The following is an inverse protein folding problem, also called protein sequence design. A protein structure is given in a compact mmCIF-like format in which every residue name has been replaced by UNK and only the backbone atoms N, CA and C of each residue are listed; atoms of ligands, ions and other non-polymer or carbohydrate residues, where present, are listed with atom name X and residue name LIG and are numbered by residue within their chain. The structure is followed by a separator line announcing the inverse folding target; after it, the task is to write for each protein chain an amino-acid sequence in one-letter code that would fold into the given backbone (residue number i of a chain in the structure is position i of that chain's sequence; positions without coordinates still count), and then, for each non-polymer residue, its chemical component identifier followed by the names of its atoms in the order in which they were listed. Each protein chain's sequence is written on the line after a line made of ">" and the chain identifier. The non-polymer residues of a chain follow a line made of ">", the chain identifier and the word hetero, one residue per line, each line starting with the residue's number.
data_IF_071090668038
#
_entry.id   IF_071090668038
#
_cell.length_a   1.000
_cell.length_b   1.000
_cell.length_c   1.000
_cell.angle_alpha   90.00
_cell.angle_beta   90.00
_cell.angle_gamma   90.00
#
_symmetry.space_group_name_H-M   'P 1'
#
loop_
_entity.id
_entity.type
_entity.pdbx_description
1 polymer ?
#
# COMPACT_ATOMS: atom_id res chain seq x y z
N UNK A 1 -50.51 -14.11 2.72
CA UNK A 1 -50.23 -13.69 4.05
C UNK A 1 -48.98 -11.91 3.64
N UNK A 2 -49.84 -11.05 4.24
CA UNK A 2 -49.22 -9.81 3.90
C UNK A 2 -48.17 -9.40 5.02
N UNK A 3 -47.06 -9.42 4.30
CA UNK A 3 -45.66 -8.66 5.02
C UNK A 3 -45.96 -7.23 5.35
N UNK A 4 -46.37 -6.56 6.69
CA UNK A 4 -46.93 -5.57 7.10
C UNK A 4 -45.80 -4.68 6.58
N UNK A 5 -46.07 -3.45 5.61
CA UNK A 5 -45.29 -2.56 5.25
C UNK A 5 -44.47 -1.68 6.18
N UNK A 6 -44.99 -1.63 7.23
CA UNK A 6 -44.00 -1.03 8.55
C UNK A 6 -42.40 -1.63 8.51
N UNK A 7 -42.96 -2.90 8.29
CA UNK A 7 -41.56 -3.15 8.70
C UNK A 7 -40.58 -3.51 7.61
N UNK A 8 -40.51 -2.89 6.28
CA UNK A 8 -39.84 -2.59 4.93
C UNK A 8 -39.19 -1.19 5.71
N UNK A 9 -39.79 -0.41 5.85
CA UNK A 9 -39.31 1.30 6.03
C UNK A 9 -37.72 1.15 6.97
N UNK A 10 -37.88 0.21 7.96
CA UNK A 10 -36.99 0.24 8.78
C UNK A 10 -35.87 -0.28 8.24
N UNK A 11 -36.03 -1.16 7.36
CA UNK A 11 -34.61 -1.99 7.07
C UNK A 11 -34.26 -1.31 5.92
N UNK A 12 -34.66 -0.34 5.06
CA UNK A 12 -34.10 0.66 4.65
C UNK A 12 -33.54 1.65 4.91
N UNK A 13 -33.68 2.60 6.37
CA UNK A 13 -33.13 3.49 7.21
C UNK A 13 -31.68 2.86 7.50
N UNK A 14 -31.90 1.73 7.85
CA UNK A 14 -30.00 1.56 8.29
C UNK A 14 -29.54 1.25 7.41
N UNK A 15 -29.30 1.04 5.93
CA UNK A 15 -28.55 0.64 4.65
C UNK A 15 -27.92 2.56 4.25
N UNK A 16 -28.54 3.60 5.29
CA UNK A 16 -28.28 4.96 4.26
C UNK A 16 -27.43 5.49 5.69
N UNK A 17 -27.08 4.93 6.88
CA UNK A 17 -25.83 5.07 7.35
C UNK A 17 -24.11 5.26 6.81
N UNK A 18 -23.82 6.18 6.74
CA UNK A 18 -22.03 5.91 6.15
C UNK A 18 -21.62 5.66 7.11
N UNK A 19 -20.51 4.27 6.16
CA UNK A 19 -19.60 3.79 7.11
C UNK A 19 -19.19 4.72 8.17
N UNK A 20 -19.23 4.67 9.38
CA UNK A 20 -18.32 5.56 10.02
C UNK A 20 -16.89 4.98 9.77
N UNK A 21 -16.03 5.32 8.91
CA UNK A 21 -14.57 5.32 8.63
C UNK A 21 -13.77 5.76 10.31
N UNK A 22 -13.68 5.07 11.05
CA UNK A 22 -12.99 5.01 11.91
C UNK A 22 -11.58 5.17 12.10
N UNK A 23 -11.29 6.46 11.78
CA UNK A 23 -10.00 7.00 10.85
C UNK A 23 -9.70 8.10 12.09
N UNK A 24 -9.29 7.34 13.34
CA UNK A 24 -9.40 8.85 14.77
C UNK A 24 -7.99 9.78 14.48
N UNK A 25 -7.21 9.36 13.64
CA UNK A 25 -6.00 10.31 13.23
C UNK A 25 -6.66 10.71 11.58
N UNK A 26 -6.36 11.56 11.24
CA UNK A 26 -6.46 12.13 9.87
C UNK A 26 -5.30 12.69 9.48
N UNK A 27 -4.87 12.59 7.85
CA UNK A 27 -4.15 13.28 7.18
C UNK A 27 -4.25 14.81 7.00
N UNK A 28 -3.37 16.06 6.72
CA UNK A 28 -3.22 16.94 6.00
C UNK A 28 -2.20 16.66 5.44
N UNK A 29 -2.24 17.32 4.04
CA UNK A 29 -1.28 17.29 3.40
C UNK A 29 -1.15 17.94 2.03
N UNK A 30 -0.24 18.99 1.86
CA UNK A 30 -0.21 19.48 0.56
C UNK A 30 0.07 18.91 -0.66
N UNK A 31 0.53 17.37 -0.66
CA UNK A 31 0.64 16.44 -1.51
C UNK A 31 -0.55 15.74 -1.92
N UNK A 32 -0.69 14.82 -3.12
CA UNK A 32 -2.07 13.67 -3.02
C UNK A 32 -1.68 12.71 -1.79
N UNK A 33 -2.63 12.29 -1.43
CA UNK A 33 -2.57 11.13 0.02
C UNK A 33 -3.48 10.24 0.02
N UNK A 34 -3.80 9.10 -0.49
CA UNK A 34 -4.60 7.88 -0.14
C UNK A 34 -4.65 6.54 0.96
N UNK A 35 -5.63 6.15 0.65
CA UNK A 35 -5.88 5.26 1.86
C UNK A 35 -5.24 4.03 1.40
N UNK A 36 -4.95 3.15 1.51
CA UNK A 36 -4.56 1.49 1.80
C UNK A 36 -5.53 0.52 3.02
N UNK A 37 -5.51 -0.27 2.25
CA UNK A 37 -6.72 -1.41 3.15
C UNK A 37 -5.40 -1.44 4.35
N UNK A 38 -6.12 -2.01 5.29
CA UNK A 38 -5.53 -2.54 6.45
C UNK A 38 -5.50 -4.03 6.73
N UNK A 39 -5.29 -4.75 6.64
CA UNK A 39 -5.49 -6.29 6.85
C UNK A 39 -5.60 -7.22 7.98
N UNK A 40 -4.53 -6.00 8.56
CA UNK A 40 -4.09 -6.65 9.67
C UNK A 40 -5.24 -6.05 11.66
N UNK A 41 -5.44 -5.00 11.06
CA UNK A 41 -6.27 -4.42 11.77
C UNK A 41 -7.00 -3.32 11.18
N UNK A 42 -8.61 -3.69 11.16
CA UNK A 42 -9.24 -2.74 10.67
C UNK A 42 -9.51 -1.60 10.94
N UNK A 43 -8.77 -1.32 12.35
CA UNK A 43 -9.42 0.57 12.57
C UNK A 43 -8.18 1.15 12.32
N UNK A 44 -7.25 0.75 12.30
CA UNK A 44 -5.93 1.46 12.03
C UNK A 44 -6.04 1.96 10.64
N UNK A 45 -5.40 3.26 10.30
CA UNK A 45 -5.59 3.55 8.71
C UNK A 45 -4.28 3.74 8.04
N UNK A 46 -4.18 3.13 6.73
CA UNK A 46 -2.57 3.08 6.07
C UNK A 46 -2.74 4.32 5.11
N UNK A 47 -1.61 5.46 5.25
CA UNK A 47 -1.74 6.67 4.30
C UNK A 47 -0.61 6.33 3.14
N UNK A 48 -0.58 6.32 2.27
CA UNK A 48 0.08 6.49 0.89
C UNK A 48 -0.32 7.87 0.41
N UNK A 49 1.63 8.66 0.40
CA UNK A 49 1.45 9.46 0.25
C UNK A 49 2.60 9.80 -1.29
N UNK A 50 1.96 10.48 -2.09
CA UNK A 50 2.57 10.34 -3.49
C UNK A 50 4.24 10.67 -3.40
N UNK A 51 4.68 11.82 -2.89
CA UNK A 51 6.21 12.27 -3.13
C UNK A 51 6.56 11.74 -1.82
N UNK A 52 7.99 11.67 -1.50
CA UNK A 52 8.65 11.12 -0.70
C UNK A 52 8.70 12.21 0.50
N UNK A 53 7.87 11.63 2.07
CA UNK A 53 8.58 12.21 3.21
C UNK A 53 9.88 12.37 3.59
N UNK A 54 9.70 13.92 3.57
CA UNK A 54 11.28 14.23 3.96
C UNK A 54 10.86 15.59 4.92
N UNK A 55 11.78 16.22 5.35
CA UNK A 55 12.08 16.96 6.07
C UNK A 55 11.72 18.39 5.59
N UNK A 56 11.35 19.34 6.03
CA UNK A 56 11.11 20.33 4.80
C UNK A 56 10.68 20.20 3.85
N UNK A 57 9.43 19.44 3.43
CA UNK A 57 8.89 19.17 1.74
C UNK A 57 7.35 19.58 2.55
N UNK A 58 6.74 18.72 1.64
CA UNK A 58 5.09 19.03 1.68
C UNK A 58 4.58 18.42 2.96
N UNK A 59 4.49 19.23 3.50
CA UNK A 59 4.12 18.17 4.91
C UNK A 59 2.94 17.44 5.53
N UNK A 60 3.46 15.97 4.73
CA UNK A 60 2.00 15.15 5.59
C UNK A 60 1.86 15.61 7.33
N UNK A 61 0.70 15.81 7.53
CA UNK A 61 0.12 16.48 9.16
C UNK A 61 -0.42 15.28 9.33
N UNK A 62 -0.30 14.48 10.56
CA UNK A 62 -1.39 14.09 11.06
C UNK A 62 -1.68 14.72 11.91
N UNK A 63 -3.49 14.64 11.90
CA UNK A 63 -4.30 15.09 13.24
C UNK A 63 -5.17 13.98 14.15
N UNK A 64 -5.21 14.57 15.88
CA UNK A 64 -6.28 13.86 16.35
C UNK A 64 -7.45 14.93 15.72
N UNK A 65 -8.67 13.66 15.70
CA UNK A 65 -9.95 14.02 15.87
C UNK A 65 -10.24 14.77 17.32
N UNK A 66 -10.06 13.94 18.05
CA UNK A 66 -10.49 13.91 19.42
C UNK A 66 -9.42 15.23 20.20
N UNK A 67 -9.77 16.75 20.11
CA UNK A 67 -9.29 18.00 20.45
C UNK A 67 -9.92 18.76 22.08
N UNK A 68 -8.96 19.20 22.15
CA UNK A 68 -9.60 19.48 24.03
C UNK A 68 -8.45 20.10 24.34
N UNK A 69 -8.41 21.35 24.86
CA UNK A 69 -7.67 22.16 25.64
C UNK A 69 -6.79 21.78 27.01
N UNK A 70 -7.54 20.82 27.43
CA UNK A 70 -7.06 20.13 29.11
C UNK A 70 -6.47 18.51 28.46
N UNK A 71 -6.51 18.35 26.71
CA UNK A 71 -5.65 16.75 26.54
C UNK A 71 -4.47 17.29 26.78
N UNK A 72 -3.72 15.89 26.86
CA UNK A 72 -2.37 15.76 26.85
C UNK A 72 -1.87 14.59 25.74
N UNK A 73 -0.82 14.82 24.54
CA UNK A 73 -0.85 14.13 23.49
C UNK A 73 0.34 13.76 23.71
N UNK A 74 0.01 12.35 23.44
CA UNK A 74 1.32 11.58 23.37
C UNK A 74 2.08 10.84 21.95
N UNK A 75 2.48 11.32 20.96
CA UNK A 75 2.57 10.73 20.24
C UNK A 75 4.10 9.86 19.93
N UNK A 76 4.20 8.65 19.33
CA UNK A 76 5.17 7.83 19.25
C UNK A 76 5.32 6.66 17.85
N UNK A 77 6.28 7.17 17.67
CA UNK A 77 6.25 5.61 16.58
C UNK A 77 6.71 4.21 17.18
N UNK A 78 6.37 3.46 15.76
CA UNK A 78 6.38 2.18 15.45
C UNK A 78 8.22 2.09 15.69
N UNK A 79 8.94 0.66 16.78
CA UNK A 79 9.86 0.27 16.44
C UNK A 79 9.87 -0.93 15.83
N UNK A 80 10.71 -1.29 14.62
CA UNK A 80 10.30 -2.44 13.98
C UNK A 80 11.32 -3.20 14.78
N UNK A 81 12.55 -2.78 15.66
CA UNK A 81 13.26 -3.40 16.06
C UNK A 81 12.92 -5.03 17.70
N UNK A 82 12.43 -3.61 18.02
CA UNK A 82 11.16 -4.54 19.48
C UNK A 82 9.81 -4.96 19.17
N UNK A 83 9.24 -4.32 17.70
CA UNK A 83 7.81 -4.44 17.55
C UNK A 83 6.98 -4.11 18.60
N UNK A 84 7.61 -2.62 19.18
CA UNK A 84 6.41 -1.34 19.90
C UNK A 84 6.40 -0.78 19.78
N UNK A 85 5.31 0.04 20.30
CA UNK A 85 5.51 1.45 20.15
C UNK A 85 6.36 2.37 20.89
N UNK A 86 7.63 2.27 20.80
CA UNK A 86 8.40 2.94 21.98
C UNK A 86 9.30 4.11 21.59
N UNK A 87 9.12 4.66 20.27
CA UNK A 87 9.67 6.03 19.66
C UNK A 87 9.65 7.34 20.28
N UNK A 88 9.22 8.12 21.22
CA UNK A 88 8.44 8.96 21.51
C UNK A 88 8.77 9.79 20.37
N UNK A 89 7.89 10.90 19.65
CA UNK A 89 8.23 12.03 18.51
C UNK A 89 7.47 13.09 19.13
N UNK A 90 6.85 13.01 19.76
CA UNK A 90 5.89 14.46 20.12
C UNK A 90 5.25 14.19 21.55
N UNK A 91 5.47 15.26 22.35
CA UNK A 91 4.49 15.55 23.70
C UNK A 91 4.08 16.54 24.11
N UNK A 92 3.00 16.37 24.74
CA UNK A 92 1.85 18.25 25.03
C UNK A 92 0.69 18.48 24.85
N UNK A 93 0.50 19.78 24.68
CA UNK A 93 -1.11 20.05 23.96
C UNK A 93 -0.67 20.16 22.50
N UNK A 94 -0.19 19.05 21.47
CA UNK A 94 -0.14 19.26 20.33
C UNK A 94 -0.77 17.61 19.69
N UNK A 95 -2.14 18.26 19.55
CA UNK A 95 -2.88 17.82 18.76
C UNK A 95 -2.65 17.39 17.34
N UNK A 96 -1.32 17.74 17.07
CA UNK A 96 -1.12 16.99 15.58
C UNK A 96 0.66 17.25 15.22
N UNK A 97 0.80 16.58 14.46
CA UNK A 97 1.99 16.28 14.09
C UNK A 97 2.29 16.21 12.78
N UNK A 98 3.68 16.52 12.19
CA UNK A 98 4.17 16.92 11.12
C UNK A 98 4.69 15.57 10.92
N UNK A 99 4.90 14.79 9.75
CA UNK A 99 5.81 13.67 9.63
C UNK A 99 6.88 13.39 8.85
N UNK A 100 8.09 13.05 9.78
CA UNK A 100 9.15 13.49 9.33
C UNK A 100 9.56 11.95 8.24
N UNK A 101 9.25 11.10 8.44
CA UNK A 101 9.85 9.67 8.15
C UNK A 101 8.40 9.06 8.12
N UNK A 102 8.37 8.12 6.82
CA UNK A 102 7.40 6.69 6.95
C UNK A 102 7.76 6.03 7.60
N UNK A 103 6.38 5.21 7.87
CA UNK A 103 6.21 4.32 9.40
C UNK A 103 5.20 4.45 9.59
N UNK A 104 5.09 3.69 11.00
CA UNK A 104 3.74 3.74 12.28
C UNK A 104 3.70 4.98 12.80
N UNK A 105 3.05 5.23 13.02
CA UNK A 105 2.48 6.65 13.91
C UNK A 105 1.12 6.15 15.33
N UNK A 106 1.70 6.68 16.71
CA UNK A 106 0.50 6.08 17.30
C UNK A 106 0.01 7.17 17.84
N UNK A 107 -1.05 7.48 18.49
CA UNK A 107 -1.28 8.89 19.36
C UNK A 107 -1.85 8.11 20.24
N UNK A 108 -1.49 8.70 21.58
CA UNK A 108 -2.08 8.50 22.88
C UNK A 108 -2.07 10.03 23.48
N UNK A 109 -3.94 9.48 23.79
CA UNK A 109 -4.76 10.98 24.52
C UNK A 109 -4.86 10.40 26.04
N UNK A 110 -4.84 11.26 26.43
CA UNK A 110 -4.50 11.50 28.19
C UNK A 110 -5.45 13.04 28.77
N UNK A 111 -6.42 12.71 30.06
CA UNK A 111 -6.70 13.94 30.63
C UNK A 111 -5.20 14.34 30.80
N UNK A 112 -5.06 15.79 30.49
CA UNK A 112 -3.58 16.34 30.90
C UNK A 112 -2.23 15.09 31.29
N UNK A 113 -1.10 15.65 31.40
CA UNK A 113 -0.07 15.30 31.76
C UNK A 113 0.01 13.97 32.04
N UNK A 114 -0.20 13.73 33.84
CA UNK A 114 -0.73 12.63 34.54
C UNK A 114 -1.82 11.97 34.55
N UNK A 115 -3.03 12.00 33.64
CA UNK A 115 -4.27 11.82 33.58
C UNK A 115 -3.90 10.30 32.87
N UNK A 116 -5.47 9.91 33.43
CA UNK A 116 -5.73 8.42 32.53
C UNK A 116 -5.80 8.54 31.12
N UNK A 117 -5.41 7.72 30.54
CA UNK A 117 -5.22 7.29 28.93
C UNK A 117 -6.78 7.21 28.96
N UNK A 118 -7.17 8.57 27.97
CA UNK A 118 -8.79 8.17 27.36
C UNK A 118 -9.24 7.45 26.33
N UNK A 119 -8.00 7.73 25.15
CA UNK A 119 -7.74 7.04 23.74
C UNK A 119 -6.75 6.97 23.16
N UNK A 120 -6.50 5.53 22.38
CA UNK A 120 -5.45 5.39 21.84
C UNK A 120 -5.12 4.91 19.98
N UNK A 121 -4.96 5.34 19.22
CA UNK A 121 -4.85 5.27 17.53
C UNK A 121 -4.19 5.19 17.20
N UNK A 122 -3.92 4.36 15.90
CA UNK A 122 -2.90 4.09 14.93
C UNK A 122 -2.94 4.14 13.77
N UNK A 123 -1.70 4.70 13.05
CA UNK A 123 -1.71 4.85 11.60
C UNK A 123 -0.78 4.29 11.04
N UNK A 124 -0.84 4.33 9.90
CA UNK A 124 0.81 4.06 9.32
C UNK A 124 0.79 4.92 7.57
N UNK A 125 1.73 5.91 7.69
CA UNK A 125 2.29 6.73 7.03
C UNK A 125 3.30 6.38 5.86
N UNK A 126 3.24 6.12 4.27
CA UNK A 126 4.19 5.43 3.45
C UNK A 126 4.29 6.30 2.49
N UNK A 127 5.42 6.26 1.24
CA UNK A 127 5.67 6.79 0.33
C UNK A 127 5.10 5.65 -0.53
N UNK A 128 4.46 5.99 -1.87
CA UNK A 128 4.37 4.81 -2.90
C UNK A 128 5.76 4.84 -3.48
N UNK A 129 5.96 3.33 -3.56
CA UNK A 129 7.75 2.20 -3.58
C UNK A 129 7.77 2.34 -4.98
N UNK A 130 6.61 3.21 -6.36
CA UNK A 130 7.37 2.69 -7.77
C UNK A 130 8.01 4.38 -7.99
N UNK A 131 9.32 3.80 -7.73
CA UNK A 131 10.43 4.14 -8.42
C UNK A 131 11.14 3.27 -9.26
N UNK A 132 11.26 2.01 -8.91
CA UNK A 132 11.81 1.04 -9.59
C UNK A 132 10.70 -0.44 -10.46
N UNK A 133 11.14 -1.10 -11.12
CA UNK A 133 10.64 -2.24 -11.79
C UNK A 133 11.76 -3.16 -11.76
N UNK A 134 11.42 -4.71 -12.12
CA UNK A 134 12.69 -5.27 -12.29
C UNK A 134 11.36 -6.48 -13.44
N UNK A 135 11.56 -7.05 -14.48
CA UNK A 135 11.30 -8.40 -14.62
C UNK A 135 12.32 -9.68 -14.24
N UNK A 136 11.17 -10.78 -13.92
CA UNK A 136 12.07 -12.44 -13.83
C UNK A 136 11.27 -13.24 -14.47
N UNK A 137 12.14 -13.84 -14.73
CA UNK A 137 11.02 -15.27 -15.42
C UNK A 137 10.87 -15.80 -13.84
N UNK A 138 9.90 -16.76 -13.84
CA UNK A 138 9.77 -17.50 -13.20
C UNK A 138 9.70 -19.02 -12.96
N UNK A 139 9.52 -19.14 -14.21
CA UNK A 139 9.16 -20.59 -14.95
C UNK A 139 9.50 -20.47 -16.18
N UNK A 140 9.95 -21.60 -16.66
CA UNK A 140 10.17 -21.29 -18.33
C UNK A 140 10.17 -23.14 -19.24
N UNK A 141 9.61 -23.21 -20.15
CA UNK A 141 10.08 -24.54 -20.47
C UNK A 141 8.98 -24.52 -22.30
N UNK A 142 9.48 -25.24 -23.23
CA UNK A 142 8.77 -25.56 -24.69
C UNK A 142 7.58 -24.61 -24.82
N UNK A 143 6.68 -24.96 -23.88
CA UNK A 143 5.11 -24.95 -24.40
C UNK A 143 5.22 -23.15 -23.39
N UNK A 144 5.48 -23.19 -22.40
CA UNK A 144 5.12 -21.72 -22.08
C UNK A 144 6.39 -20.52 -21.47
N UNK A 145 5.89 -19.50 -20.86
CA UNK A 145 7.17 -18.55 -20.06
C UNK A 145 5.89 -17.64 -18.98
N UNK A 146 6.53 -17.81 -17.79
CA UNK A 146 5.75 -17.37 -17.10
C UNK A 146 6.79 -16.45 -16.25
N UNK A 147 6.31 -14.67 -16.63
CA UNK A 147 6.97 -13.72 -16.12
C UNK A 147 6.80 -13.07 -14.79
N UNK A 148 7.34 -12.76 -14.25
CA UNK A 148 6.80 -11.10 -12.68
C UNK A 148 7.44 -10.02 -12.93
N UNK A 149 6.31 -9.30 -13.06
CA UNK A 149 6.86 -7.97 -12.45
C UNK A 149 7.16 -7.76 -10.51
N UNK A 150 8.81 -7.26 -10.62
CA UNK A 150 9.25 -7.05 -9.36
C UNK A 150 9.02 -5.66 -9.00
N UNK A 151 8.31 -4.97 -7.94
CA UNK A 151 8.59 -3.82 -7.30
C UNK A 151 8.53 -4.15 -6.00
N UNK A 152 9.61 -2.68 -5.39
CA UNK A 152 9.46 -2.40 -3.80
C UNK A 152 8.15 -2.23 -3.63
N UNK A 153 8.32 -3.24 -1.73
CA UNK A 153 7.30 -3.40 -1.53
C UNK A 153 7.20 -3.03 0.18
N UNK A 154 6.68 -2.67 0.56
CA UNK A 154 6.20 -1.96 2.07
C UNK A 154 5.58 -3.02 3.14
N UNK A 155 6.27 -3.13 4.20
CA UNK A 155 5.43 -3.76 5.32
C UNK A 155 4.81 -2.72 6.51
N UNK A 156 3.83 -3.70 7.24
CA UNK A 156 3.57 -2.80 8.35
C UNK A 156 3.08 -4.02 9.10
N UNK A 157 2.92 -3.68 10.45
CA UNK A 157 2.77 -4.45 11.65
C UNK A 157 1.44 -4.54 12.16
N UNK A 158 0.33 -5.69 12.73
CA UNK A 158 0.21 -5.93 13.59
C UNK A 158 0.30 -5.62 15.18
N UNK A 159 -0.50 -5.23 16.40
CA UNK A 159 -0.10 -5.41 17.89
C UNK A 159 0.35 -6.42 18.13
N UNK A 160 0.00 -7.89 17.36
CA UNK A 160 0.12 -8.97 18.15
C UNK A 160 1.83 -9.75 17.36
N UNK A 161 2.71 -8.93 16.67
CA UNK A 161 3.99 -8.72 15.81
C UNK A 161 3.50 -9.56 14.31
N UNK A 162 2.54 -10.02 13.71
CA UNK A 162 2.47 -10.68 12.75
C UNK A 162 2.74 -9.18 11.69
N UNK A 163 3.07 -9.34 10.33
CA UNK A 163 2.97 -7.77 9.24
C UNK A 163 2.32 -8.84 8.23
N UNK A 164 2.19 -7.52 7.04
CA UNK A 164 1.60 -7.48 5.99
C UNK A 164 2.02 -6.15 5.02
N UNK A 165 1.93 -7.04 4.08
CA UNK A 165 2.65 -5.86 2.68
C UNK A 165 1.43 -4.68 2.77
N UNK A 166 1.69 -3.68 1.94
CA UNK A 166 1.08 -2.52 1.60
C UNK A 166 0.31 -2.73 0.47
N UNK A 167 -1.32 -2.01 0.40
CA UNK A 167 -1.68 -3.01 -0.84
C UNK A 167 -1.77 -1.44 -1.39
N UNK A 168 -0.45 -0.95 -2.67
CA UNK A 168 -0.88 0.13 -3.46
C UNK A 168 -1.43 0.12 -5.05
N UNK A 169 -2.42 -0.67 -4.49
CA UNK A 169 -3.34 -0.89 -6.02
C UNK A 169 -2.89 -0.83 -7.40
N UNK A 170 -1.58 -1.38 -7.71
CA UNK A 170 -0.86 -1.05 -8.84
C UNK A 170 -1.22 -2.41 -9.62
N UNK A 171 -1.30 -1.63 -11.09
CA UNK A 171 -1.85 -2.09 -11.99
C UNK A 171 -0.44 -2.40 -13.39
N UNK A 172 -0.68 -3.44 -14.20
CA UNK A 172 0.60 -4.01 -14.82
C UNK A 172 0.14 -4.04 -16.07
N UNK A 173 0.77 -3.64 -16.76
CA UNK A 173 0.48 -3.54 -18.39
C UNK A 173 1.93 -4.03 -19.51
N UNK A 174 1.67 -5.52 -19.86
CA UNK A 174 3.02 -6.28 -20.16
C UNK A 174 2.60 -6.16 -22.26
N UNK A 175 4.05 -5.89 -22.85
CA UNK A 175 3.79 -6.02 -24.32
C UNK A 175 5.19 -6.85 -24.50
N UNK A 176 5.22 -7.32 -25.71
CA UNK A 176 6.03 -7.92 -26.79
C UNK A 176 6.29 -7.26 -27.74
N UNK A 177 7.78 -7.88 -28.32
CA UNK A 177 8.69 -6.69 -29.40
C UNK A 177 7.52 -7.72 -30.45
N UNK A 178 7.78 -8.86 -30.49
CA UNK A 178 7.43 -10.21 -31.44
C UNK A 178 5.51 -10.01 -31.68
N UNK A 179 5.07 -8.95 -31.53
CA UNK A 179 4.10 -8.92 -32.24
C UNK A 179 2.03 -9.75 -31.74
N UNK A 180 2.75 -10.88 -30.45
CA UNK A 180 2.05 -11.34 -29.91
C UNK A 180 1.52 -10.44 -28.81
N UNK A 181 0.78 -9.53 -29.02
CA UNK A 181 0.34 -7.99 -28.70
C UNK A 181 0.31 -8.35 -27.31
N UNK A 182 0.00 -7.03 -26.46
CA UNK A 182 -0.05 -6.59 -25.22
C UNK A 182 -1.17 -7.77 -24.62
N UNK A 183 -0.34 -8.56 -23.99
CA UNK A 183 -0.82 -9.53 -22.67
C UNK A 183 -1.42 -9.08 -21.75
N UNK A 184 -2.31 -7.87 -21.87
CA UNK A 184 -2.79 -6.80 -21.07
C UNK A 184 -3.74 -7.42 -19.52
N UNK A 185 -3.38 -8.99 -19.38
CA UNK A 185 -4.08 -9.44 -18.04
C UNK A 185 -3.38 -8.18 -17.01
N UNK A 186 -3.80 -7.49 -16.43
CA UNK A 186 -3.48 -6.34 -14.87
C UNK A 186 -2.85 -7.49 -14.18
N UNK A 187 -2.40 -8.72 -14.34
CA UNK A 187 -1.46 -9.43 -13.65
C UNK A 187 -0.18 -9.00 -13.09
N UNK A 188 0.55 -8.98 -12.04
CA UNK A 188 1.74 -9.46 -11.65
C UNK A 188 2.39 -10.36 -12.50
N UNK A 189 2.04 -11.49 -12.92
CA UNK A 189 2.73 -12.27 -13.06
C UNK A 189 2.00 -13.27 -13.94
N UNK A 190 1.88 -12.77 -15.73
CA UNK A 190 1.34 -13.42 -16.72
C UNK A 190 2.10 -14.91 -17.11
N UNK A 191 0.98 -15.70 -17.36
CA UNK A 191 2.07 -17.07 -17.98
C UNK A 191 1.26 -16.88 -19.48
N UNK A 192 2.35 -17.14 -20.39
CA UNK A 192 2.03 -16.56 -21.78
C UNK A 192 2.49 -17.60 -22.44
N UNK A 193 2.27 -18.00 -23.83
CA UNK A 193 3.27 -18.99 -24.95
C UNK A 193 4.67 -18.62 -24.93
N UNK A 194 5.58 -19.88 -24.48
CA UNK A 194 6.79 -19.65 -24.97
C UNK A 194 6.88 -19.14 -26.50
N UNK A 195 8.03 -17.98 -26.47
CA UNK A 195 8.38 -17.54 -27.45
C UNK A 195 8.87 -18.48 -29.15
N UNK A 196 8.96 -18.60 -29.83
CA UNK A 196 9.42 -19.46 -30.65
C UNK A 196 10.89 -18.62 -31.37
N UNK A 197 11.09 -17.32 -31.07
CA UNK A 197 11.93 -16.20 -31.45
C UNK A 197 12.21 -15.45 -30.40
N UNK A 198 13.76 -14.95 -30.41
CA UNK A 198 13.96 -14.09 -29.47
C UNK A 198 12.91 -12.65 -29.06
N UNK A 199 12.96 -12.34 -28.16
CA UNK A 199 11.65 -11.65 -27.28
C UNK A 199 12.25 -10.52 -27.03
N UNK A 200 11.65 -9.09 -26.69
CA UNK A 200 11.75 -8.04 -25.95
C UNK A 200 10.83 -7.94 -25.23
N UNK A 201 10.39 -8.30 -24.01
CA UNK A 201 9.21 -8.02 -23.08
C UNK A 201 9.58 -6.10 -22.37
N UNK A 202 8.00 -5.67 -22.10
CA UNK A 202 7.85 -4.52 -21.28
C UNK A 202 7.17 -4.90 -20.12
N UNK A 203 7.19 -4.70 -19.33
CA UNK A 203 5.82 -3.79 -18.23
C UNK A 203 5.85 -2.55 -17.84
N UNK A 204 4.61 -1.82 -18.38
CA UNK A 204 4.23 -0.78 -17.29
C UNK A 204 3.89 -1.00 -15.91
N UNK A 205 4.01 -0.49 -15.03
CA UNK A 205 3.50 -0.99 -14.06
C UNK A 205 3.04 0.72 -13.50
N UNK A 206 1.69 1.19 -12.80
CA UNK A 206 1.33 2.04 -12.51
C UNK A 206 0.66 1.79 -11.19
N UNK A 207 0.65 2.59 -10.44
CA UNK A 207 0.30 3.16 -8.96
C UNK A 207 -0.89 3.56 -8.56
N UNK A 208 -1.86 3.94 -7.53
CA UNK A 208 -3.02 4.30 -7.06
C UNK A 208 -2.72 5.71 -7.54
N UNK A 209 -2.12 6.52 -7.70
CA UNK A 209 -1.82 7.84 -7.99
C UNK A 209 -1.17 8.72 -9.85
N UNK A 210 -1.48 7.38 -10.19
CA UNK A 210 -1.24 7.27 -11.65
C UNK A 210 0.34 7.19 -12.04
N UNK A 211 1.53 7.21 -10.74
CA UNK A 211 3.19 7.26 -11.54
C UNK A 211 2.91 5.99 -12.12
N UNK A 212 4.40 6.44 -12.42
CA UNK A 212 4.30 5.22 -13.36
C UNK A 212 5.95 4.64 -13.42
N UNK A 213 6.74 3.24 -13.76
CA UNK A 213 7.83 2.34 -13.28
C UNK A 213 7.23 1.66 -14.71
N UNK A 214 8.61 1.06 -15.16
CA UNK A 214 8.65 0.75 -16.25
C UNK A 214 10.16 -0.07 -16.24
N UNK A 215 10.00 -1.57 -16.65
CA UNK A 215 11.28 -2.79 -16.46
C UNK A 215 11.05 -3.52 -17.99
N UNK A 216 12.50 -3.60 -18.46
CA UNK A 216 12.16 -4.24 -19.90
C UNK A 216 13.53 -5.81 -19.34
N UNK A 217 13.27 -6.72 -20.28
CA UNK A 217 13.83 -8.05 -20.48
C UNK A 217 13.70 -8.32 -22.07
N UNK A 218 15.51 -8.99 -22.08
CA UNK A 218 15.63 -9.40 -23.64
C UNK A 218 15.62 -11.25 -23.24
N UNK A 219 14.67 -11.90 -23.57
CA UNK A 219 14.92 -13.01 -23.59
C UNK A 219 14.88 -13.93 -25.12
N UNK A 220 15.79 -14.98 -24.47
CA UNK A 220 16.56 -15.93 -26.01
C UNK A 220 15.07 -17.07 -25.51
N UNK A 221 14.84 -17.44 -27.10
CA UNK A 221 14.05 -18.75 -27.31
C UNK A 221 14.55 -20.04 -26.89
N UNK A 222 13.68 -21.11 -26.09
CA UNK A 222 14.92 -21.92 -25.74
C UNK A 222 14.80 -23.08 -27.05
N UNK A 223 13.40 -22.71 -27.69
CA UNK A 223 13.89 -23.00 -29.28
C UNK A 223 14.99 -22.93 -30.21
N UNK A 224 15.38 -22.15 -30.03
CA UNK A 224 16.80 -20.94 -30.53
C UNK A 224 18.19 -21.96 -30.05
N UNK A 225 17.88 -21.89 -28.55
CA UNK A 225 18.94 -22.75 -27.64
C UNK A 225 18.69 -24.24 -28.29
N UNK A 226 18.39 -24.89 -28.21
CA UNK A 226 18.37 -26.22 -28.97
C UNK A 226 18.53 -26.70 -29.86
N UNK A 227 18.46 -25.53 -30.70
CA UNK A 227 19.40 -25.98 -32.40
C UNK A 227 20.65 -25.41 -32.23
N UNK A 228 21.09 -24.66 -31.37
CA UNK A 228 22.70 -24.54 -31.23
C UNK A 228 23.82 -25.85 -30.61
N UNK A 229 22.96 -26.30 -30.11
CA UNK A 229 23.76 -27.15 -29.13
C UNK A 229 23.82 -28.48 -29.83
N UNK A 230 23.20 -28.72 -30.84
CA UNK A 230 22.71 -30.23 -31.81
C UNK A 230 24.22 -30.40 -32.96
N UNK A 231 24.78 -28.96 -32.94
CA UNK A 231 25.88 -29.53 -34.06
C UNK A 231 27.58 -29.54 -33.58
N UNK A 232 27.52 -30.46 -32.54
CA UNK A 232 29.15 -31.13 -32.82
C UNK A 232 28.77 -32.35 -32.21
#
# INVERSE_FOLDING_TARGET
>A
MAIPHKFLLLFLLAALLPPKTNAQITVRSASDVETSPNLLVREDSIYVVRDQIIEGGDQVILESLSQSTTYYYEWTRYNASTNTWTIPVATGDIASYPVSTAGGYQLTIREGMNGSVLEQHRCWVFNSPLAEAAIEVVNENCDFLELRAITDSTLYYGPDGRYALVDYGLTYHWSASTGEGDFSEAQQAPYIDAPVEDTDFTVIITDLFGNEASAGLSYTAIAVQAYTVSIW
#
